data_IF_189270171303
#
_entry.id   IF_189270171303
#
_cell.length_a   1.000
_cell.length_b   1.000
_cell.length_c   1.000
_cell.angle_alpha   90.00
_cell.angle_beta   90.00
_cell.angle_gamma   90.00
#
_symmetry.space_group_name_H-M   'P 1'
#
loop_
_entity.id
_entity.type
_entity.pdbx_description
1 polymer ?
#
# COMPACT_ATOMS: atom_id res chain seq x y z
N UNK A 1 -5.62 11.99 -0.48
CA UNK A 1 -6.47 10.26 -0.54
C UNK A 1 -7.15 10.60 -1.79
N UNK A 2 -6.48 12.13 -2.81
CA UNK A 2 -6.79 11.86 -4.49
C UNK A 2 -5.81 10.76 -4.95
N UNK A 3 -5.28 10.49 -4.12
CA UNK A 3 -3.71 9.52 -5.35
C UNK A 3 -3.97 8.37 -4.96
N UNK A 4 -5.14 7.83 -3.78
CA UNK A 4 -4.90 6.40 -3.72
C UNK A 4 -5.90 5.65 -4.89
N UNK A 5 -6.59 6.03 -5.42
CA UNK A 5 -7.52 5.45 -6.24
C UNK A 5 -6.35 5.53 -7.63
N UNK A 6 -5.43 5.78 -7.24
CA UNK A 6 -4.45 5.92 -8.82
C UNK A 6 -2.47 5.38 -7.99
N UNK A 7 -2.35 4.62 -6.95
CA UNK A 7 -1.72 4.38 -6.88
C UNK A 7 -1.48 2.80 -6.90
N UNK A 8 -1.04 2.07 -7.39
CA UNK A 8 -0.88 0.74 -7.88
C UNK A 8 -0.17 -0.15 -6.40
N UNK A 9 -1.21 -1.36 -6.84
CA UNK A 9 -0.58 -2.09 -5.66
C UNK A 9 -0.81 -1.83 -3.90
N UNK A 10 -1.18 -1.05 -3.92
CA UNK A 10 -1.62 -0.26 -2.53
C UNK A 10 -2.49 -1.60 -1.96
N UNK A 11 -2.63 -2.37 -1.09
CA UNK A 11 -2.93 -3.14 -0.33
C UNK A 11 -3.81 -2.46 1.01
N UNK A 12 -2.70 -1.60 1.89
CA UNK A 12 -3.33 -1.64 3.32
C UNK A 12 -2.73 -0.28 3.43
N UNK A 13 -3.26 0.29 3.98
CA UNK A 13 -2.94 2.14 4.69
C UNK A 13 -2.95 1.93 6.36
N UNK A 14 -2.26 2.34 7.03
CA UNK A 14 -1.98 2.63 8.38
C UNK A 14 -2.05 3.93 8.62
N UNK A 15 -2.90 4.04 9.50
CA UNK A 15 -3.33 5.24 10.30
C UNK A 15 -2.85 5.34 11.79
N UNK A 16 -1.75 6.24 12.13
CA UNK A 16 -1.57 6.29 14.07
C UNK A 16 -1.76 7.39 14.03
N UNK A 17 -1.42 7.45 15.63
CA UNK A 17 -2.01 8.91 16.79
C UNK A 17 -1.24 9.82 15.29
N UNK A 18 -0.13 9.61 15.01
CA UNK A 18 1.12 10.52 14.64
C UNK A 18 0.89 11.43 13.19
N UNK A 19 0.01 10.84 12.29
CA UNK A 19 -0.52 11.11 11.34
C UNK A 19 -2.18 11.34 11.50
N UNK A 20 -2.94 11.19 11.96
CA UNK A 20 -3.98 11.99 12.89
C UNK A 20 -3.80 13.50 13.67
N UNK A 21 -2.20 13.59 14.36
CA UNK A 21 -1.47 15.09 14.74
C UNK A 21 -0.92 15.46 13.76
N UNK A 22 -1.29 15.36 12.43
CA UNK A 22 -0.11 15.76 10.83
C UNK A 22 1.07 15.92 10.90
N UNK A 23 1.60 15.31 12.02
CA UNK A 23 3.41 15.05 12.41
C UNK A 23 3.65 14.10 11.26
N UNK A 24 3.46 13.09 11.06
CA UNK A 24 3.73 11.83 9.67
C UNK A 24 2.87 11.82 8.98
N UNK A 25 3.48 11.00 7.73
CA UNK A 25 2.86 10.58 6.77
C UNK A 25 2.18 9.24 6.73
N UNK A 26 0.86 8.83 6.42
CA UNK A 26 0.27 7.09 6.29
C UNK A 26 1.43 6.60 5.69
N UNK A 27 1.26 5.10 6.30
CA UNK A 27 2.30 4.22 6.31
C UNK A 27 1.61 3.64 4.90
N UNK A 28 1.70 3.27 3.93
CA UNK A 28 1.51 2.53 2.31
C UNK A 28 1.98 1.27 2.54
N UNK A 29 1.25 -0.39 2.65
CA UNK A 29 1.65 -1.38 2.60
C UNK A 29 1.33 -1.92 0.90
N UNK A 30 2.32 -2.55 0.21
CA UNK A 30 1.69 -2.83 -1.56
C UNK A 30 1.82 -4.16 -1.33
N UNK A 31 1.01 -4.81 -2.11
CA UNK A 31 0.87 -5.78 -1.93
C UNK A 31 2.30 -6.82 -2.66
N UNK A 32 2.36 -8.12 -2.64
CA UNK A 32 3.56 -9.08 -3.45
C UNK A 32 2.92 -8.45 -4.86
N UNK A 33 3.60 -8.43 -6.35
CA UNK A 33 3.24 -9.28 -7.48
C UNK A 33 3.18 -10.55 -7.24
N UNK A 34 1.70 -11.48 -7.67
CA UNK A 34 2.17 -12.65 -7.74
C UNK A 34 2.56 -12.82 -8.61
N UNK A 35 4.03 -13.95 -7.67
CA UNK A 35 4.89 -14.23 -8.26
C UNK A 35 4.08 -15.25 -9.46
N UNK A 36 4.25 -14.48 -11.01
CA UNK A 36 3.64 -15.55 -12.08
C UNK A 36 4.23 -17.25 -11.28
N UNK A 37 3.55 -17.72 -11.19
CA UNK A 37 3.51 -19.51 -11.42
C UNK A 37 4.43 -19.69 -12.63
N UNK A 38 5.43 -20.53 -13.01
CA UNK A 38 6.09 -20.51 -14.13
C UNK A 38 5.50 -22.11 -14.09
N UNK A 39 4.02 -22.36 -14.73
CA UNK A 39 3.69 -23.88 -15.05
C UNK A 39 4.78 -23.97 -15.81
N UNK A 40 5.73 -24.83 -14.74
CA UNK A 40 6.49 -26.08 -15.96
C UNK A 40 5.52 -26.83 -16.26
N UNK A 41 5.59 -26.95 -17.84
CA UNK A 41 5.23 -27.99 -18.33
C UNK A 41 6.18 -27.97 -19.53
#
# INVERSE_FOLDING_TARGET
>A
MYDLPSMEDVEKVVIDESVIGGQSKPLLIYGKPEAQQASGE
#
